data_IF_475116688538
#
_entry.id   IF_475116688538
#
_cell.length_a   1.000
_cell.length_b   1.000
_cell.length_c   1.000
_cell.angle_alpha   90.00
_cell.angle_beta   90.00
_cell.angle_gamma   90.00
#
_symmetry.space_group_name_H-M   'P 1'
#
loop_
_entity.id
_entity.type
_entity.pdbx_description
1 polymer ?
#
# COMPACT_ATOMS: atom_id res chain seq x y z
N UNK A 1 -2.98 -7.36 -12.18
CA UNK A 1 -2.07 -6.77 -10.95
C UNK A 1 -2.29 -7.58 -9.99
N UNK A 2 -1.41 -7.61 -8.88
CA UNK A 2 -1.86 -8.11 -7.79
C UNK A 2 -1.97 -6.59 -6.39
N UNK A 3 -2.92 -7.37 -6.18
CA UNK A 3 -4.13 -5.93 -5.04
C UNK A 3 -4.77 -6.91 -4.55
N UNK A 4 -5.08 -5.91 -2.84
CA UNK A 4 -5.50 -5.96 -1.62
C UNK A 4 -6.21 -4.91 -1.11
N UNK A 5 -7.39 -5.07 -0.74
CA UNK A 5 -7.68 -4.51 0.42
C UNK A 5 -8.37 -4.76 1.77
N UNK A 6 -7.54 -4.08 3.05
CA UNK A 6 -8.61 -4.24 4.19
C UNK A 6 -8.41 -3.61 4.86
N UNK A 7 -9.68 -3.05 5.50
CA UNK A 7 -10.32 -2.20 6.36
C UNK A 7 -10.86 -2.82 8.31
N UNK A 8 -10.08 -2.26 8.93
CA UNK A 8 -10.42 -2.29 10.32
C UNK A 8 -11.30 -1.48 10.93
N UNK A 9 -12.61 -1.89 10.99
CA UNK A 9 -13.38 -0.97 11.65
C UNK A 9 -13.46 -1.33 13.28
N UNK A 10 -13.58 -0.10 14.03
CA UNK A 10 -13.87 -0.46 15.55
C UNK A 10 -15.37 -0.59 15.59
N UNK A 11 -15.47 -1.83 16.84
CA UNK A 11 -17.01 -2.22 16.49
C UNK A 11 -17.79 -3.15 15.42
N UNK A 12 -17.16 -3.55 14.27
CA UNK A 12 -17.09 -3.98 13.16
C UNK A 12 -16.91 -5.43 13.07
N UNK A 13 -15.39 -4.65 12.96
CA UNK A 13 -14.09 -5.95 12.94
C UNK A 13 -13.60 -5.55 11.56
N UNK A 14 -12.45 -6.42 11.18
CA UNK A 14 -11.87 -6.64 10.31
C UNK A 14 -12.72 -6.90 8.75
N UNK A 15 -12.92 -6.30 7.65
CA UNK A 15 -13.11 -6.34 6.16
C UNK A 15 -11.82 -6.61 5.40
N UNK A 16 -12.55 -7.34 4.89
CA UNK A 16 -11.27 -7.84 3.35
C UNK A 16 -12.12 -8.25 1.79
N UNK A 17 -11.07 -7.99 1.03
CA UNK A 17 -11.73 -7.82 -0.28
C UNK A 17 -12.26 -8.79 -0.32
N UNK A 18 -13.24 -8.95 -1.33
CA UNK A 18 -13.80 -10.34 -1.37
C UNK A 18 -13.17 -11.88 -2.42
N UNK A 19 -12.01 -11.22 -3.02
CA UNK A 19 -11.05 -12.22 -4.07
C UNK A 19 -10.27 -13.12 -2.71
N UNK A 20 -9.88 -12.01 -2.01
CA UNK A 20 -9.04 -13.19 -0.83
C UNK A 20 -9.37 -14.61 -0.62
N UNK A 21 -8.31 -15.42 -0.39
CA UNK A 21 -6.90 -15.59 -0.29
C UNK A 21 -6.48 -14.95 -2.17
N UNK A 22 -6.76 -14.81 -3.21
CA UNK A 22 -6.46 -14.35 -4.04
C UNK A 22 -5.91 -13.09 -4.64
N UNK A 23 -5.21 -13.00 -5.06
CA UNK A 23 -4.75 -11.32 -5.00
C UNK A 23 -5.11 -10.85 -6.44
N UNK A 24 -4.71 -11.64 -7.51
CA UNK A 24 -4.71 -11.10 -8.86
C UNK A 24 -6.17 -10.56 -9.20
N UNK A 25 -6.00 -9.25 -9.62
CA UNK A 25 -7.32 -8.46 -9.94
C UNK A 25 -6.90 -7.98 -11.58
N UNK A 26 -7.80 -8.24 -11.78
CA UNK A 26 -8.45 -7.62 -13.71
C UNK A 26 -8.50 -6.39 -14.02
N UNK A 27 -8.31 -6.24 -15.25
CA UNK A 27 -8.42 -4.36 -15.86
C UNK A 27 -7.90 -3.89 -15.17
N UNK A 28 -6.31 -3.66 -15.09
CA UNK A 28 -5.59 -2.55 -14.85
C UNK A 28 -5.12 -2.22 -16.32
N UNK A 29 -5.19 -0.40 -16.30
CA UNK A 29 -5.06 -0.18 -17.46
C UNK A 29 -3.47 0.90 -16.94
N UNK A 30 -2.52 1.01 -18.43
CA UNK A 30 -1.18 1.06 -18.39
C UNK A 30 -1.05 2.53 -17.65
N UNK A 31 -2.15 3.45 -17.48
CA UNK A 31 -1.94 4.80 -17.29
C UNK A 31 -2.50 5.02 -16.07
N UNK A 32 -2.86 4.17 -15.13
CA UNK A 32 -4.10 4.32 -13.78
C UNK A 32 -3.32 2.81 -12.83
N UNK A 33 -2.44 3.26 -11.23
CA UNK A 33 -2.68 2.17 -10.54
C UNK A 33 -3.92 1.65 -9.97
N UNK A 34 -4.54 0.70 -10.61
CA UNK A 34 -5.73 0.47 -9.87
C UNK A 34 -5.96 -1.05 -10.52
N UNK A 35 -7.28 -1.48 -10.05
CA UNK A 35 -7.81 -2.50 -10.36
C UNK A 35 -9.49 -3.11 -9.84
N UNK A 36 -10.26 -3.47 -10.12
CA UNK A 36 -10.74 -4.27 -9.42
C UNK A 36 -11.87 -3.26 -8.22
N UNK A 37 -12.15 -2.35 -8.26
CA UNK A 37 -12.47 -0.96 -7.41
C UNK A 37 -11.69 -0.24 -6.74
N UNK A 38 -9.94 -0.74 -6.83
CA UNK A 38 -8.88 -0.26 -6.14
C UNK A 38 -8.81 1.13 -6.91
N UNK A 39 -8.20 1.91 -7.06
CA UNK A 39 -7.64 2.92 -7.63
C UNK A 39 -6.34 3.90 -6.91
N UNK A 40 -5.29 4.28 -7.17
CA UNK A 40 -4.57 5.17 -6.58
C UNK A 40 -4.00 6.14 -8.21
N UNK A 41 -4.49 7.63 -7.43
CA UNK A 41 -4.14 8.15 -8.69
C UNK A 41 -3.31 9.49 -8.17
N UNK A 42 -1.63 9.96 -8.70
CA UNK A 42 -1.32 10.78 -8.35
C UNK A 42 -1.99 12.11 -8.78
N UNK A 43 -1.94 13.04 -7.50
CA UNK A 43 -2.53 14.69 -7.77
C UNK A 43 -1.70 15.45 -7.89
N UNK A 44 -0.22 15.40 -6.72
CA UNK A 44 0.90 16.19 -7.24
C UNK A 44 2.13 15.10 -6.50
N UNK A 45 2.52 14.96 -7.60
CA UNK A 45 4.10 13.97 -7.39
C UNK A 45 4.66 14.24 -5.91
N UNK A 46 4.71 12.81 -5.63
CA UNK A 46 5.55 13.14 -4.20
C UNK A 46 4.97 13.91 -2.73
N UNK A 47 3.50 14.02 -2.81
CA UNK A 47 3.19 14.65 -2.62
C UNK A 47 1.67 14.57 -1.95
N UNK A 48 0.66 14.43 -3.02
CA UNK A 48 -0.37 14.20 -2.97
C UNK A 48 -1.05 13.08 -3.86
N UNK A 49 -2.21 12.02 -3.01
CA UNK A 49 -2.28 10.85 -3.78
C UNK A 49 -3.98 10.68 -3.58
N UNK A 50 -5.08 10.21 -4.78
CA UNK A 50 -6.09 10.15 -4.11
C UNK A 50 -6.26 8.43 -4.73
N UNK A 51 -6.90 7.81 -3.06
CA UNK A 51 -6.78 6.85 -2.96
C UNK A 51 -8.45 6.09 -2.43
N UNK A 52 -8.90 5.63 -3.82
CA UNK A 52 -10.14 4.94 -3.95
C UNK A 52 -10.34 3.31 -4.04
N UNK A 53 -11.30 2.86 -3.55
CA UNK A 53 -12.17 1.99 -3.43
C UNK A 53 -13.19 1.79 -3.20
N UNK A 54 -14.09 1.27 -4.22
CA UNK A 54 -15.77 0.83 -4.52
C UNK A 54 -15.63 -0.48 -4.98
N UNK A 55 -16.18 -1.48 -3.77
CA UNK A 55 -16.41 -3.00 -3.99
C UNK A 55 -16.91 -3.44 -2.64
N UNK A 56 -17.29 -4.83 -2.89
CA UNK A 56 -18.06 -6.05 -1.77
C UNK A 56 -16.68 -5.96 -1.05
N UNK A 57 -16.83 -6.26 0.12
CA UNK A 57 -15.75 -6.86 1.35
C UNK A 57 -16.30 -8.24 2.23
N UNK A 58 -15.81 -8.80 2.94
CA UNK A 58 -16.14 -9.81 3.80
C UNK A 58 -15.86 -9.44 4.85
N UNK A 59 -16.59 -9.98 5.96
CA UNK A 59 -16.05 -9.74 7.52
C UNK A 59 -15.19 -11.29 7.23
N UNK A 60 -13.60 -11.18 8.04
CA UNK A 60 -12.59 -12.03 8.78
C UNK A 60 -13.30 -13.03 9.71
N UNK A 61 -14.42 -12.82 10.86
CA UNK A 61 -14.60 -13.75 11.62
C UNK A 61 -16.12 -14.38 11.15
N UNK A 62 -16.66 -13.93 10.12
CA UNK A 62 -17.88 -14.43 9.15
C UNK A 62 -17.87 -14.31 8.10
N UNK A 63 -17.07 -14.62 7.06
CA UNK A 63 -16.83 -14.65 5.62
C UNK A 63 -18.64 -14.82 4.84
N UNK A 64 -20.09 -15.01 5.66
CA UNK A 64 -20.90 -15.04 4.72
C UNK A 64 -21.22 -13.34 5.14
N UNK A 65 -21.02 -12.39 5.55
CA UNK A 65 -21.25 -11.09 5.82
C UNK A 65 -20.54 -10.61 5.15
N UNK A 66 -21.46 -9.98 3.73
CA UNK A 66 -20.93 -8.77 2.68
C UNK A 66 -21.18 -7.16 3.07
N UNK A 67 -20.58 -6.45 3.07
CA UNK A 67 -20.47 -5.01 2.86
C UNK A 67 -20.40 -4.36 1.71
N UNK A 68 -21.21 -3.50 1.56
CA UNK A 68 -20.96 -2.69 0.09
C UNK A 68 -19.65 -1.62 0.71
N UNK A 69 -18.45 -1.28 -0.15
CA UNK A 69 -17.95 -0.21 0.70
C UNK A 69 -17.27 0.42 -0.04
N UNK A 70 -17.17 1.67 0.32
CA UNK A 70 -16.51 2.88 -0.86
C UNK A 70 -15.74 3.98 0.14
N UNK A 71 -14.56 4.26 -0.21
CA UNK A 71 -13.47 4.81 0.27
C UNK A 71 -13.58 5.55 -0.96
N UNK A 72 -13.24 7.09 -0.70
CA UNK A 72 -12.70 8.25 -1.19
C UNK A 72 -12.11 8.65 -0.19
N UNK A 73 -10.81 9.09 -0.45
CA UNK A 73 -9.06 10.11 0.51
C UNK A 73 -8.56 10.75 -0.26
N UNK A 74 -8.12 11.28 -0.05
CA UNK A 74 -6.63 12.39 0.01
C UNK A 74 -5.79 12.28 0.95
N UNK A 75 -4.47 11.47 0.66
CA UNK A 75 -3.45 10.84 1.05
C UNK A 75 -2.59 12.20 0.72
N UNK A 76 -2.07 12.97 2.10
CA UNK A 76 -1.37 14.13 1.49
C UNK A 76 -0.13 14.11 2.40
N UNK A 77 1.32 14.97 2.21
CA UNK A 77 2.68 14.60 2.95
C UNK A 77 3.05 15.83 2.72
N UNK A 78 3.89 16.84 3.36
CA UNK A 78 4.47 17.82 3.80
C UNK A 78 5.95 17.31 3.77
N UNK A 79 6.34 16.09 4.33
CA UNK A 79 7.52 15.49 4.37
C UNK A 79 7.89 15.11 3.23
N UNK A 80 9.79 14.82 3.33
CA UNK A 80 10.54 14.27 2.35
C UNK A 80 10.22 12.88 2.57
N UNK A 81 10.72 12.69 1.57
CA UNK A 81 10.24 10.73 1.19
C UNK A 81 12.06 10.36 1.64
N UNK A 82 12.04 9.02 1.99
CA UNK A 82 12.77 7.96 2.85
C UNK A 82 13.30 7.15 1.83
N UNK A 83 14.38 7.74 0.64
CA UNK A 83 14.85 6.74 0.10
C UNK A 83 15.58 5.83 0.18
N UNK A 84 15.22 4.71 0.14
CA UNK A 84 16.23 3.40 0.75
C UNK A 84 18.25 3.30 0.11
N UNK A 85 17.61 3.77 -0.95
CA UNK A 85 19.06 3.71 -2.16
C UNK A 85 19.96 4.85 -1.43
N UNK A 86 19.80 5.98 -1.02
CA UNK A 86 19.99 7.51 -0.46
C UNK A 86 20.34 7.66 0.57
N UNK A 87 19.50 7.53 1.58
CA UNK A 87 19.04 8.22 2.89
C UNK A 87 19.70 6.93 3.99
N UNK A 88 20.06 5.91 3.51
CA UNK A 88 20.14 4.65 4.51
C UNK A 88 21.50 4.57 5.58
N UNK A 89 21.78 4.75 6.42
CA UNK A 89 23.18 5.23 6.79
C UNK A 89 24.32 4.18 6.59
N UNK A 90 25.19 4.84 5.94
CA UNK A 90 26.30 4.05 4.87
C UNK A 90 26.83 2.94 5.83
N UNK A 91 27.56 3.21 6.86
CA UNK A 91 28.05 2.17 8.32
C UNK A 91 27.30 1.02 8.47
N UNK A 92 25.78 1.84 8.87
CA UNK A 92 24.84 0.49 8.85
C UNK A 92 25.19 -0.29 8.20
N UNK A 93 24.69 -0.28 6.73
CA UNK A 93 24.09 -0.99 5.74
C UNK A 93 25.77 -1.62 5.24
N UNK A 94 27.04 -1.30 5.19
CA UNK A 94 27.98 -1.92 5.39
C UNK A 94 28.55 -3.12 6.43
N UNK A 95 28.26 -2.14 7.73
CA UNK A 95 28.60 -3.30 8.59
C UNK A 95 27.63 -4.78 8.63
N UNK A 96 26.12 -4.43 7.95
CA UNK A 96 25.28 -5.51 7.49
C UNK A 96 25.71 -6.87 6.78
N UNK A 97 26.21 -5.88 5.34
CA UNK A 97 26.88 -6.65 4.49
C UNK A 97 27.79 -7.06 5.33
N UNK A 98 29.10 -6.94 6.17
CA UNK A 98 30.09 -7.53 6.34
C UNK A 98 30.10 -8.65 6.99
N UNK A 99 28.94 -8.72 7.94
CA UNK A 99 28.76 -9.75 8.64
C UNK A 99 28.17 -11.26 8.18
N UNK A 100 27.94 -10.55 6.51
CA UNK A 100 27.33 -11.97 5.96
C UNK A 100 28.77 -12.38 5.38
N UNK A 101 28.33 -14.20 5.02
CA UNK A 101 29.45 -14.87 4.84
C UNK A 101 29.63 -14.51 2.79
N UNK A 102 30.71 -13.98 2.39
CA UNK A 102 30.70 -13.39 1.36
C UNK A 102 30.91 -14.50 0.42
N UNK A 103 30.14 -14.83 -1.00
CA UNK A 103 30.41 -15.44 -1.96
C UNK A 103 29.76 -14.88 -3.03
N UNK A 104 30.05 -15.68 -4.53
CA UNK A 104 29.49 -14.73 -5.32
C UNK A 104 28.07 -14.81 -5.77
N UNK A 105 27.91 -16.05 -4.97
CA UNK A 105 26.35 -16.44 -5.01
C UNK A 105 25.50 -14.80 -4.53
N UNK A 106 26.27 -14.71 -3.29
CA UNK A 106 25.79 -14.09 -2.20
C UNK A 106 25.24 -12.47 -3.19
N UNK A 107 26.87 -12.03 -4.05
CA UNK A 107 26.95 -10.42 -4.42
C UNK A 107 25.66 -10.30 -5.65
N UNK A 108 25.35 -11.50 -5.99
CA UNK A 108 24.43 -12.01 -7.38
C UNK A 108 23.16 -12.23 -6.48
N UNK A 109 22.81 -12.56 -5.75
CA UNK A 109 21.63 -12.60 -4.85
C UNK A 109 20.85 -11.07 -4.62
N UNK A 110 21.88 -10.33 -3.78
CA UNK A 110 21.84 -8.91 -3.54
C UNK A 110 21.84 -8.03 -4.74
N UNK A 111 22.51 -8.19 -5.83
CA UNK A 111 21.83 -7.86 -7.43
C UNK A 111 20.58 -7.63 -7.76
N UNK A 112 20.02 -8.67 -7.78
CA UNK A 112 18.65 -9.59 -7.83
C UNK A 112 17.38 -8.88 -7.04
N UNK A 113 18.20 -8.81 -5.41
CA UNK A 113 17.22 -8.54 -4.95
C UNK A 113 16.97 -6.86 -4.76
N UNK A 114 17.70 -6.33 -5.42
CA UNK A 114 17.89 -4.59 -5.46
C UNK A 114 16.44 -4.31 -5.99
N UNK A 115 15.66 -3.31 -5.19
CA UNK A 115 14.57 -2.58 -5.47
C UNK A 115 14.91 -1.08 -5.48
N UNK A 116 14.49 -0.35 -6.14
CA UNK A 116 14.48 0.95 -5.99
C UNK A 116 13.38 1.21 -4.83
N UNK A 117 13.43 1.43 -3.37
CA UNK A 117 12.55 1.54 -2.36
C UNK A 117 12.30 2.98 -1.56
N UNK A 118 11.04 3.62 -1.79
CA UNK A 118 10.97 4.70 -1.32
C UNK A 118 9.70 4.92 -0.50
N UNK A 119 9.64 5.39 1.20
CA UNK A 119 8.53 5.69 1.82
C UNK A 119 8.52 6.85 2.11
N UNK A 120 7.23 7.29 2.65
CA UNK A 120 6.93 8.73 2.75
C UNK A 120 5.93 8.75 3.75
N UNK A 121 5.98 9.09 5.06
CA UNK A 121 4.52 9.81 6.07
C UNK A 121 3.61 10.64 5.61
N UNK A 122 2.77 10.62 6.05
CA UNK A 122 1.73 11.22 5.49
C UNK A 122 0.21 11.06 5.81
N UNK A 123 -0.78 11.68 5.98
CA UNK A 123 -2.15 11.84 6.38
C UNK A 123 -3.39 11.64 5.33
N UNK A 124 -3.82 10.43 5.12
CA UNK A 124 -4.98 10.11 4.64
C UNK A 124 -6.38 11.00 5.72
N UNK A 125 -6.91 11.93 4.49
CA UNK A 125 -8.44 12.14 4.77
C UNK A 125 -9.07 12.20 3.42
N UNK A 126 -10.06 11.84 4.20
CA UNK A 126 -11.48 11.20 3.52
C UNK A 126 -12.80 10.45 3.90
N UNK A 127 -13.87 10.01 3.10
CA UNK A 127 -15.04 9.58 3.59
C UNK A 127 -14.77 7.55 3.16
N UNK A 128 -15.04 7.07 4.56
CA UNK A 128 -15.38 5.47 4.39
C UNK A 128 -16.87 4.96 4.17
N UNK A 129 -17.33 4.53 3.49
CA UNK A 129 -19.12 4.18 3.75
C UNK A 129 -19.04 2.38 3.72
N UNK A 130 -19.44 2.36 4.97
CA UNK A 130 -20.12 0.86 5.08
C UNK A 130 -20.77 0.38 4.75
N UNK A 131 -22.13 -0.29 4.14
CA UNK A 131 -23.40 -0.18 4.27
C UNK A 131 -23.83 1.07 3.97
N UNK A 132 -24.79 1.49 4.84
CA UNK A 132 -25.57 2.91 4.96
C UNK A 132 -24.68 3.99 5.85
N UNK A 133 -23.80 3.04 6.42
CA UNK A 133 -22.53 4.18 7.34
C UNK A 133 -21.69 5.07 6.65
N UNK A 134 -21.58 5.84 7.10
CA UNK A 134 -20.41 6.79 6.60
C UNK A 134 -19.36 7.51 7.84
N UNK A 135 -18.30 6.72 7.77
CA UNK A 135 -17.30 7.32 8.43
C UNK A 135 -16.19 8.33 8.07
N UNK A 136 -16.22 9.49 9.03
CA UNK A 136 -14.83 10.77 8.70
C UNK A 136 -13.60 10.40 8.99
N UNK A 137 -12.65 9.71 7.54
CA UNK A 137 -11.53 9.72 8.09
C UNK A 137 -10.05 10.96 8.38
N UNK A 138 -9.24 10.96 9.31
CA UNK A 138 -8.31 11.51 9.39
C UNK A 138 -7.20 10.78 10.15
N UNK A 139 -6.65 10.19 9.30
CA UNK A 139 -5.75 8.82 9.71
C UNK A 139 -4.18 9.51 9.44
N UNK A 140 -3.38 9.24 10.98
CA UNK A 140 -1.74 9.05 10.37
C UNK A 140 -1.35 8.22 9.33
N UNK A 141 -0.59 7.90 8.36
CA UNK A 141 -0.78 6.99 7.56
C UNK A 141 0.72 7.31 6.44
N UNK A 142 1.24 5.83 6.23
CA UNK A 142 2.75 6.07 5.28
C UNK A 142 2.07 5.49 4.08
N UNK A 143 2.71 6.23 2.73
CA UNK A 143 3.05 5.58 1.50
C UNK A 143 4.13 4.90 1.01
N UNK A 144 4.24 4.11 1.05
CA UNK A 144 5.29 2.93 0.43
C UNK A 144 5.35 2.90 -0.99
N UNK A 145 6.45 2.58 -1.84
CA UNK A 145 6.50 2.62 -3.24
C UNK A 145 7.70 1.76 -3.26
N UNK A 146 7.99 0.40 -4.03
CA UNK A 146 8.99 0.09 -4.51
C UNK A 146 8.89 -0.33 -5.82
N UNK A 147 10.43 0.27 -6.97
CA UNK A 147 10.03 0.30 -8.36
C UNK A 147 11.58 -0.80 -8.39
N UNK A 148 10.93 -1.92 -9.24
CA UNK A 148 12.12 -3.00 -9.53
C UNK A 148 12.30 -3.11 -10.91
N UNK A 149 13.14 -3.81 -11.83
CA UNK A 149 12.65 -4.44 -13.00
C UNK A 149 13.03 -6.46 -13.07
#
# INVERSE_FOLDING_TARGET
>A
VNGLVYILMPGLGLLRSKKLPDTILFGAKDDAFGAEGIRITPVKALKQWRVQFEGVMHLKDDPSRDFPVKLDGLWSSEWPVFNFDTDLHPHALAKTIATEPWSREYFTALKRAHQTHYEQMGHLKGTLQIGDKEHHLNLMSLRDHSIGE
#
